data_IF_252138738926
#
_entry.id   IF_252138738926
#
_cell.length_a   1.000
_cell.length_b   1.000
_cell.length_c   1.000
_cell.angle_alpha   90.00
_cell.angle_beta   90.00
_cell.angle_gamma   90.00
#
_symmetry.space_group_name_H-M   'P 1'
#
loop_
_entity.id
_entity.type
_entity.pdbx_description
1 polymer ?
#
# COMPACT_ATOMS: atom_id res chain seq x y z
N UNK A 1 15.65 -0.86 26.52
CA UNK A 1 14.28 -2.04 26.71
C UNK A 1 15.19 -2.93 25.44
N UNK A 2 14.56 -4.37 25.64
CA UNK A 2 15.19 -5.27 25.23
C UNK A 2 14.53 -5.09 23.18
N UNK A 3 15.13 -5.66 22.04
CA UNK A 3 14.88 -5.23 20.90
C UNK A 3 14.10 -5.97 20.91
N UNK A 4 13.06 -5.80 19.77
CA UNK A 4 11.80 -6.44 19.50
C UNK A 4 12.31 -7.46 18.18
N UNK A 5 12.26 -8.71 18.18
CA UNK A 5 12.45 -9.59 17.00
C UNK A 5 11.58 -9.59 15.74
N UNK A 6 10.54 -9.38 16.07
CA UNK A 6 9.46 -8.85 15.14
C UNK A 6 9.43 -7.25 14.49
N UNK A 7 10.16 -6.54 15.07
CA UNK A 7 10.29 -4.81 14.73
C UNK A 7 11.64 -4.27 15.14
N UNK A 8 12.68 -5.24 14.27
CA UNK A 8 14.21 -4.39 14.74
C UNK A 8 14.51 -3.08 14.70
N UNK A 9 15.22 -2.44 15.65
CA UNK A 9 15.31 -0.77 15.73
C UNK A 9 16.19 -0.49 13.90
N UNK A 10 16.81 -1.46 13.61
CA UNK A 10 17.24 -0.98 12.13
C UNK A 10 15.94 -1.01 11.15
N UNK A 11 15.00 -1.84 11.31
CA UNK A 11 14.04 -1.32 10.28
C UNK A 11 13.15 0.05 10.96
N UNK A 12 12.89 0.01 12.07
CA UNK A 12 12.64 1.27 12.47
C UNK A 12 12.90 2.43 11.87
N UNK A 13 14.00 2.85 12.08
CA UNK A 13 14.58 3.57 11.20
C UNK A 13 14.57 3.49 9.91
N UNK A 14 14.88 2.91 9.35
CA UNK A 14 14.27 2.49 7.93
C UNK A 14 12.88 2.89 7.18
N UNK A 15 12.05 2.45 8.09
CA UNK A 15 10.33 2.81 7.91
C UNK A 15 10.45 4.09 8.35
N UNK A 16 11.10 5.47 9.07
CA UNK A 16 11.19 6.77 9.65
C UNK A 16 11.85 7.85 8.11
N UNK A 17 12.62 6.73 7.78
CA UNK A 17 13.01 7.67 6.30
C UNK A 17 12.54 7.35 4.90
N UNK A 18 11.92 6.12 4.90
CA UNK A 18 10.78 5.54 3.40
C UNK A 18 9.45 6.83 3.82
N UNK A 19 8.98 7.02 5.25
CA UNK A 19 7.70 8.16 5.33
C UNK A 19 8.63 9.54 4.96
N UNK A 20 9.57 9.74 5.31
CA UNK A 20 10.44 11.13 4.97
C UNK A 20 9.97 11.33 3.58
N UNK A 21 10.76 10.30 2.66
CA UNK A 21 11.01 10.32 1.56
C UNK A 21 9.16 10.12 0.43
N UNK A 22 8.55 9.42 0.97
CA UNK A 22 7.28 9.13 0.61
C UNK A 22 6.73 10.96 0.72
N UNK A 23 6.78 11.55 1.99
CA UNK A 23 5.83 12.77 2.39
C UNK A 23 6.75 13.80 1.49
N UNK A 24 7.90 14.13 1.24
CA UNK A 24 8.81 14.67 0.34
C UNK A 24 8.18 14.89 -1.06
N UNK A 25 8.10 13.90 -1.59
CA UNK A 25 7.23 13.46 -2.63
C UNK A 25 5.68 14.05 -2.92
N UNK A 26 5.13 13.14 -2.32
CA UNK A 26 3.52 13.50 -2.06
C UNK A 26 3.33 14.77 -2.00
N UNK A 27 3.84 16.05 -1.51
CA UNK A 27 4.07 16.96 -1.22
C UNK A 27 3.96 18.13 -2.62
N UNK A 28 4.83 17.35 -3.63
CA UNK A 28 5.21 17.80 -4.65
C UNK A 28 3.62 17.61 -5.05
N UNK A 29 3.02 16.68 -5.01
CA UNK A 29 1.97 15.90 -5.40
C UNK A 29 0.82 16.46 -5.51
N UNK A 30 0.55 17.37 -4.16
CA UNK A 30 -0.36 17.40 -3.53
C UNK A 30 -1.75 16.74 -3.11
N UNK A 31 -1.08 15.44 -2.81
CA UNK A 31 -2.02 14.40 -2.39
C UNK A 31 -2.10 13.88 -0.93
N UNK A 32 -2.47 13.69 -0.09
CA UNK A 32 -3.30 13.26 1.23
C UNK A 32 -1.70 12.67 2.16
N UNK A 33 -1.84 13.35 3.19
CA UNK A 33 -0.88 11.93 4.07
C UNK A 33 -1.01 11.00 4.07
N UNK A 34 -0.27 10.02 3.41
CA UNK A 34 -0.41 8.13 3.67
C UNK A 34 1.01 7.98 3.33
N UNK A 35 2.12 8.84 4.08
CA UNK A 35 3.39 8.34 4.22
C UNK A 35 3.85 7.27 4.93
N UNK A 36 2.56 6.80 6.09
CA UNK A 36 3.11 5.95 6.49
C UNK A 36 2.34 4.86 6.08
N UNK A 37 1.22 4.73 5.60
CA UNK A 37 0.85 3.68 4.59
C UNK A 37 1.68 3.14 3.64
N UNK A 38 2.17 3.72 2.58
CA UNK A 38 2.87 3.86 1.84
C UNK A 38 4.33 3.05 2.22
N UNK A 39 4.58 3.74 3.12
CA UNK A 39 6.45 3.02 3.57
C UNK A 39 6.20 2.26 4.60
N UNK A 40 4.95 1.94 5.14
CA UNK A 40 5.11 0.24 6.01
C UNK A 40 3.99 -0.67 5.06
N UNK A 41 3.92 -0.69 4.02
CA UNK A 41 3.50 -1.44 3.04
C UNK A 41 4.85 -1.73 1.89
N UNK A 42 5.31 -0.84 1.71
CA UNK A 42 6.47 -1.00 0.67
C UNK A 42 7.83 -1.69 1.27
N UNK A 43 8.14 -1.50 2.82
CA UNK A 43 9.34 -2.31 3.31
C UNK A 43 9.14 -3.80 3.57
N UNK A 44 8.49 -4.34 3.41
CA UNK A 44 7.83 -5.50 2.96
C UNK A 44 8.08 -6.37 1.89
N UNK A 45 8.30 -5.57 0.86
CA UNK A 45 8.75 -5.49 -0.73
C UNK A 45 10.14 -6.40 -0.79
N UNK A 46 10.39 -7.62 -1.27
CA UNK A 46 11.81 -8.45 -1.84
C UNK A 46 11.84 -8.20 -2.88
N UNK A 47 13.18 -8.73 -3.60
CA UNK A 47 13.69 -9.10 -5.22
C UNK A 47 12.75 -9.91 -5.34
N UNK A 48 11.64 -9.50 -6.85
CA UNK A 48 10.77 -10.90 -7.55
C UNK A 48 9.51 -10.25 -6.96
N UNK A 49 8.93 -9.29 -5.77
CA UNK A 49 8.05 -8.85 -5.49
C UNK A 49 7.43 -7.71 -6.79
N UNK A 50 6.25 -7.86 -7.03
CA UNK A 50 5.95 -6.41 -7.89
C UNK A 50 5.34 -5.81 -7.18
N UNK A 51 4.93 -3.93 -6.92
CA UNK A 51 4.43 -3.10 -6.83
C UNK A 51 3.67 -2.31 -7.66
N UNK A 52 2.05 -2.95 -7.80
CA UNK A 52 1.22 -2.05 -8.91
C UNK A 52 0.90 -0.74 -7.53
N UNK A 53 0.86 0.56 -8.62
CA UNK A 53 -0.03 1.54 -8.32
C UNK A 53 -0.63 1.89 -9.42
N UNK A 54 -1.77 3.46 -9.14
CA UNK A 54 -1.98 4.39 -10.68
C UNK A 54 -0.39 4.81 -11.05
N UNK A 55 -0.66 5.11 -12.47
CA UNK A 55 0.32 5.66 -13.14
C UNK A 55 0.24 7.31 -12.98
N UNK A 56 -0.11 7.87 -12.14
CA UNK A 56 -0.12 9.04 -12.13
C UNK A 56 0.70 9.25 -10.38
N UNK A 57 1.07 8.38 -9.79
CA UNK A 57 1.21 8.12 -8.77
C UNK A 57 3.22 7.60 -8.41
N UNK A 58 3.44 8.91 -8.77
CA UNK A 58 5.26 9.47 -8.71
C UNK A 58 5.65 8.79 -7.46
N UNK A 59 4.86 8.69 -6.94
CA UNK A 59 5.31 8.19 -5.09
C UNK A 59 5.38 7.01 -4.94
N UNK A 60 5.01 5.91 -5.52
CA UNK A 60 4.56 4.80 -5.39
C UNK A 60 5.68 4.43 -6.47
N UNK A 61 5.94 5.06 -7.40
CA UNK A 61 7.19 4.38 -8.38
C UNK A 61 8.75 4.99 -7.67
N UNK A 62 8.25 5.91 -7.20
CA UNK A 62 10.04 6.02 -6.50
C UNK A 62 10.04 5.40 -5.04
N UNK A 63 9.36 5.12 -4.46
CA UNK A 63 10.16 4.04 -3.13
C UNK A 63 9.98 2.36 -3.69
N UNK A 64 9.72 2.36 -5.09
CA UNK A 64 10.10 0.53 -5.00
C UNK A 64 11.36 0.49 -5.04
N UNK A 65 12.13 -0.45 -4.60
CA UNK A 65 13.61 -0.28 -4.60
C UNK A 65 13.73 -0.20 -6.15
N UNK A 66 14.92 0.69 -6.33
CA UNK A 66 15.25 0.75 -7.23
C UNK A 66 16.00 -0.48 -8.02
N UNK A 67 16.58 -1.30 -7.42
CA UNK A 67 17.61 -2.31 -8.38
C UNK A 67 16.97 -3.82 -8.45
N UNK A 68 15.60 -4.17 -7.67
CA UNK A 68 15.14 -5.40 -7.62
C UNK A 68 13.60 -5.41 -7.45
N UNK A 69 13.17 -4.47 -7.82
CA UNK A 69 11.78 -4.80 -8.54
C UNK A 69 11.31 -4.71 -9.57
N UNK A 70 10.79 -5.83 -10.37
CA UNK A 70 10.25 -5.73 -11.80
C UNK A 70 9.88 -4.54 -11.94
N UNK A 71 9.58 -4.16 -13.38
CA UNK A 71 9.08 -2.24 -13.44
C UNK A 71 7.86 -2.18 -12.48
N UNK A 72 8.07 -1.28 -12.17
CA UNK A 72 6.17 -0.67 -11.75
C UNK A 72 5.43 -1.00 -13.48
N UNK A 73 4.48 -1.69 -12.88
CA UNK A 73 3.76 -2.30 -14.01
C UNK A 73 2.19 -0.86 -14.24
N UNK A 74 2.61 -0.06 -14.52
CA UNK A 74 1.60 1.43 -14.56
C UNK A 74 1.05 0.57 -16.04
N UNK A 75 -0.22 0.54 -15.68
CA UNK A 75 -1.30 0.59 -17.02
C UNK A 75 -0.84 1.03 -18.52
N UNK A 76 -0.28 2.10 -17.98
CA UNK A 76 -0.63 3.21 -19.10
C UNK A 76 1.34 3.21 -19.49
N UNK A 77 1.65 2.35 -19.07
CA UNK A 77 3.60 2.31 -19.60
C UNK A 77 3.61 1.26 -20.68
N UNK A 78 2.45 0.71 -21.60
CA UNK A 78 2.48 0.01 -22.60
C UNK A 78 1.76 0.04 -23.58
N UNK A 79 1.44 1.66 -23.62
CA UNK A 79 1.35 1.88 -24.70
C UNK A 79 2.43 2.50 -25.38
N UNK A 80 2.79 1.74 -26.53
CA UNK A 80 4.48 2.27 -27.35
C UNK A 80 3.33 3.50 -28.16
N UNK A 81 4.02 4.22 -28.59
CA UNK A 81 3.29 5.65 -29.40
C UNK A 81 2.63 5.44 -30.64
N UNK A 82 3.19 4.80 -30.84
CA UNK A 82 3.07 4.45 -32.86
C UNK A 82 2.15 2.98 -32.69
N UNK A 83 1.82 1.90 -32.35
CA UNK A 83 0.69 1.32 -32.20
C UNK A 83 -0.64 1.34 -31.73
N UNK A 84 -1.74 1.44 -32.60
CA UNK A 84 -2.98 1.72 -31.92
C UNK A 84 -3.32 0.04 -31.47
N UNK A 85 -2.96 -0.49 -30.36
CA UNK A 85 -2.97 -1.42 -29.73
C UNK A 85 -4.65 -1.07 -28.75
N UNK A 86 -5.75 -1.81 -29.74
CA UNK A 86 -6.80 -1.91 -28.60
C UNK A 86 -6.50 -3.01 -27.70
N UNK A 87 -6.22 -2.27 -26.28
CA UNK A 87 -6.47 -3.40 -25.67
C UNK A 87 -7.30 -3.76 -24.98
N UNK A 88 -7.88 -4.67 -24.54
CA UNK A 88 -9.31 -4.66 -23.97
C UNK A 88 -9.36 -4.07 -22.70
N UNK A 89 -10.27 -3.33 -22.18
CA UNK A 89 -10.07 -2.55 -20.88
C UNK A 89 -10.24 -3.73 -19.52
N UNK A 90 -8.84 -3.87 -19.17
CA UNK A 90 -8.54 -5.27 -18.09
C UNK A 90 -8.39 -4.19 -17.32
N UNK A 91 -9.26 -4.48 -16.19
CA UNK A 91 -9.18 -3.95 -14.79
C UNK A 91 -7.67 -4.37 -14.88
N UNK A 92 -6.72 -2.89 -13.40
CA UNK A 92 -5.68 -3.17 -12.69
C UNK A 92 -5.44 -4.50 -11.77
N UNK A 93 -6.21 -4.39 -11.21
CA UNK A 93 -6.52 -5.45 -10.31
C UNK A 93 -6.79 -7.03 -10.89
N UNK A 94 -7.61 -6.74 -11.70
CA UNK A 94 -7.81 -8.56 -12.47
C UNK A 94 -6.01 -8.77 -13.06
N UNK A 95 -5.57 -7.59 -13.86
CA UNK A 95 -4.29 -7.93 -14.11
C UNK A 95 -3.15 -8.66 -12.89
N UNK A 96 -3.39 -7.77 -11.88
CA UNK A 96 -2.72 -7.85 -10.80
C UNK A 96 -2.77 -9.16 -10.25
N UNK A 97 -3.89 -9.84 -9.78
CA UNK A 97 -4.39 -11.19 -9.85
C UNK A 97 -3.92 -12.40 -10.82
N UNK A 98 -3.71 -12.01 -12.08
CA UNK A 98 -3.25 -12.55 -13.01
C UNK A 98 -1.80 -12.92 -13.11
N UNK A 99 -0.74 -11.92 -12.47
CA UNK A 99 0.70 -11.11 -12.42
C UNK A 99 1.05 -12.11 -10.96
N UNK A 100 0.50 -12.41 -10.11
CA UNK A 100 0.39 -12.78 -8.84
C UNK A 100 0.04 -14.30 -8.85
N UNK A 101 -0.84 -14.87 -9.55
CA UNK A 101 -1.23 -16.31 -10.41
C UNK A 101 0.25 -16.51 -11.10
N UNK A 102 0.96 -15.99 -11.75
CA UNK A 102 2.10 -16.01 -12.35
C UNK A 102 3.73 -16.20 -11.48
N UNK A 103 3.26 -15.48 -10.51
CA UNK A 103 4.24 -15.68 -9.18
C UNK A 103 4.19 -16.83 -8.64
N UNK A 104 3.03 -17.31 -8.40
CA UNK A 104 2.70 -18.67 -7.66
C UNK A 104 3.07 -19.52 -8.55
N UNK A 105 2.69 -20.01 -9.70
CA UNK A 105 3.02 -20.78 -10.55
C UNK A 105 4.49 -21.22 -11.53
N UNK A 106 5.06 -19.91 -10.65
CA UNK A 106 6.57 -19.78 -10.74
C UNK A 106 7.50 -20.51 -9.29
N UNK A 107 6.66 -20.66 -8.47
CA UNK A 107 6.95 -20.83 -6.85
C UNK A 107 7.87 -20.26 -6.67
N UNK A 108 8.14 -19.00 -7.10
CA UNK A 108 9.38 -18.09 -6.47
C UNK A 108 9.04 -17.18 -5.24
N UNK A 109 7.93 -17.54 -4.61
CA UNK A 109 7.25 -16.88 -3.29
C UNK A 109 7.40 -15.38 -3.31
N UNK A 110 7.44 -14.90 -4.29
CA UNK A 110 6.96 -13.36 -4.89
C UNK A 110 5.55 -12.82 -4.71
N UNK A 111 5.08 -11.42 -4.06
CA UNK A 111 3.71 -11.09 -3.37
C UNK A 111 3.63 -9.90 -4.58
N UNK A 112 2.26 -10.11 -4.96
CA UNK A 112 1.89 -8.67 -5.95
C UNK A 112 1.74 -7.59 -4.84
N UNK A 113 1.75 -6.26 -4.52
CA UNK A 113 1.85 -5.20 -3.92
C UNK A 113 0.48 -4.41 -5.04
N UNK A 114 -0.37 -3.80 -4.51
CA UNK A 114 -1.18 -3.11 -4.85
C UNK A 114 -1.36 -2.05 -4.21
N UNK A 115 -1.41 -0.97 -4.37
CA UNK A 115 -1.44 0.60 -4.12
C UNK A 115 -2.80 1.31 -4.55
N UNK A 116 -4.50 1.45 -3.59
CA UNK A 116 -5.32 1.87 -4.24
C UNK A 116 -6.03 3.21 -3.27
N UNK A 117 -6.41 4.03 -3.71
CA UNK A 117 -6.86 4.81 -3.23
C UNK A 117 -8.64 5.02 -2.94
N UNK A 118 -9.46 5.32 -2.16
CA UNK A 118 -10.85 5.64 -2.32
C UNK A 118 -11.21 6.41 -3.27
N UNK A 119 -10.54 7.76 -3.88
CA UNK A 119 -11.35 8.57 -4.40
C UNK A 119 -10.77 8.03 -5.90
N UNK A 120 -10.79 6.95 -6.36
CA UNK A 120 -10.17 6.75 -7.69
C UNK A 120 -11.12 5.18 -7.92
N UNK A 121 -11.86 5.05 -8.89
CA UNK A 121 -12.33 3.97 -9.12
C UNK A 121 -11.56 3.05 -9.68
N UNK A 122 -11.33 1.61 -8.93
CA UNK A 122 -10.96 0.75 -9.52
C UNK A 122 -12.04 -0.59 -10.16
N UNK A 123 -11.86 -0.44 -11.39
CA UNK A 123 -12.91 -1.22 -12.32
C UNK A 123 -12.77 -2.61 -12.03
N UNK A 124 -13.59 -3.50 -11.56
CA UNK A 124 -13.63 -4.81 -11.79
C UNK A 124 -13.11 -5.21 -10.65
N UNK A 125 -13.06 -5.47 -9.56
CA UNK A 125 -12.24 -5.24 -8.16
C UNK A 125 -12.66 -6.13 -7.68
N UNK A 126 -13.94 -6.91 -7.50
CA UNK A 126 -15.33 -7.63 -7.12
C UNK A 126 -14.26 -9.21 -7.87
N UNK A 127 -14.34 -9.28 -8.82
CA UNK A 127 -14.30 -10.24 -9.81
C UNK A 127 -12.59 -11.01 -9.84
N UNK A 128 -11.95 -9.95 -9.57
CA UNK A 128 -10.12 -9.82 -9.50
C UNK A 128 -9.79 -10.27 -8.23
N UNK A 129 -10.68 -10.13 -6.84
CA UNK A 129 -10.65 -10.08 -5.65
C UNK A 129 -11.37 -11.67 -5.66
N UNK A 130 -12.47 -12.08 -6.06
CA UNK A 130 -13.02 -13.43 -6.47
C UNK A 130 -12.34 -14.22 -6.93
N UNK A 131 -11.25 -14.09 -8.10
CA UNK A 131 -10.02 -14.79 -8.52
C UNK A 131 -9.14 -14.98 -7.60
N UNK A 132 -8.64 -14.01 -6.60
CA UNK A 132 -7.60 -14.06 -6.18
C UNK A 132 -7.85 -14.93 -5.31
N UNK A 133 -8.82 -14.68 -4.29
CA UNK A 133 -9.21 -15.70 -3.32
C UNK A 133 -9.43 -17.00 -3.66
N UNK A 134 -10.11 -17.26 -4.93
CA UNK A 134 -10.28 -18.58 -5.08
C UNK A 134 -9.11 -20.10 -5.40
N UNK A 135 -7.91 -18.98 -6.51
CA UNK A 135 -7.12 -19.38 -6.43
C UNK A 135 -6.25 -18.96 -5.19
N UNK A 136 -5.85 -18.20 -4.25
CA UNK A 136 -5.21 -18.01 -3.51
C UNK A 136 -3.66 -17.50 -3.74
N UNK A 137 -4.00 -16.70 -4.80
CA UNK A 137 -2.51 -16.18 -5.34
C UNK A 137 -2.46 -14.97 -4.60
N UNK A 138 -0.82 -14.98 -4.44
CA UNK A 138 -0.10 -13.90 -3.49
C UNK A 138 -0.54 -12.46 -3.60
N UNK A 139 -1.70 -11.91 -3.30
CA UNK A 139 -2.12 -10.35 -4.02
C UNK A 139 -2.07 -9.44 -2.52
N UNK A 140 -2.03 -8.92 -2.13
CA UNK A 140 -2.17 -7.51 -1.51
C UNK A 140 -2.61 -6.66 -2.00
N UNK A 141 -3.71 -5.94 -1.37
CA UNK A 141 -4.20 -4.76 -1.85
C UNK A 141 -4.12 -3.69 -0.57
N UNK A 142 -3.46 -2.78 -0.98
CA UNK A 142 -3.37 -1.60 0.29
C UNK A 142 -3.98 -0.38 -0.36
N UNK A 143 -5.58 -0.51 0.57
CA UNK A 143 -6.06 0.82 -0.01
C UNK A 143 -5.82 2.10 1.32
N UNK A 144 -5.34 3.02 0.77
CA UNK A 144 -5.62 4.98 1.03
C UNK A 144 -7.28 5.12 1.55
N UNK A 145 -7.96 4.68 2.50
CA UNK A 145 -9.27 5.84 2.87
C UNK A 145 -9.11 6.97 3.01
N UNK A 146 -8.99 7.75 1.94
CA UNK A 146 -8.73 9.21 1.86
C UNK A 146 -10.44 9.96 2.99
N UNK A 147 -11.07 9.47 3.35
CA UNK A 147 -12.85 9.68 3.55
C UNK A 147 -13.30 10.52 2.47
N UNK A 148 -13.16 10.44 1.07
CA UNK A 148 -13.11 10.68 0.08
C UNK A 148 -13.74 9.39 -1.01
N UNK A 149 -15.22 9.27 -1.12
CA UNK A 149 -15.22 7.50 -1.78
C UNK A 149 -15.74 8.46 -3.38
N UNK A 150 -14.97 7.52 -4.07
CA UNK A 150 -15.97 7.94 -5.74
C UNK A 150 -17.07 8.12 -5.95
N UNK A 151 -17.80 8.34 -6.89
CA UNK A 151 -18.97 8.34 -7.55
C UNK A 151 -19.25 7.60 -7.82
N UNK A 152 -18.23 7.06 -8.64
CA UNK A 152 -18.24 5.76 -9.61
C UNK A 152 -19.22 4.39 -8.82
N UNK A 153 -20.10 3.90 -9.87
CA UNK A 153 -21.03 2.52 -9.27
C UNK A 153 -19.99 1.65 -8.89
N UNK A 154 -19.00 1.60 -9.29
CA UNK A 154 -17.75 0.25 -8.72
C UNK A 154 -16.48 0.81 -7.55
N UNK A 155 -17.12 1.54 -6.76
CA UNK A 155 -16.06 2.73 -5.92
C UNK A 155 -15.46 1.47 -4.90
N UNK A 156 -14.08 1.52 -4.94
CA UNK A 156 -13.92 0.81 -3.46
C UNK A 156 -14.45 1.55 -2.29
N UNK A 157 -15.30 1.25 -1.35
CA UNK A 157 -15.71 1.94 -0.37
C UNK A 157 -15.21 0.53 0.34
N UNK A 158 -15.19 0.69 2.27
CA UNK A 158 -14.76 -0.06 2.96
C UNK A 158 -16.11 -0.81 3.58
N UNK A 159 -17.39 -0.27 2.97
CA UNK A 159 -18.80 -1.27 3.08
C UNK A 159 -18.42 -2.33 2.34
N UNK A 160 -18.53 -1.46 1.13
CA UNK A 160 -18.57 -2.73 -0.43
C UNK A 160 -17.77 -3.97 -0.06
N UNK A 161 -16.58 -3.31 0.51
CA UNK A 161 -15.20 -4.10 0.10
C UNK A 161 -15.64 -5.51 1.25
N UNK A 162 -15.96 -4.89 2.45
CA UNK A 162 -16.01 -5.95 3.49
C UNK A 162 -17.69 -6.71 3.47
N UNK A 163 -18.74 -6.12 3.03
CA UNK A 163 -20.08 -7.06 2.83
C UNK A 163 -19.31 -8.10 1.68
N UNK A 164 -18.18 -7.52 0.86
CA UNK A 164 -18.18 -8.81 -0.53
C UNK A 164 -17.33 -9.83 0.18
N UNK A 165 -16.04 -9.00 0.76
CA UNK A 165 -14.91 -9.58 1.33
C UNK A 165 -15.71 -11.16 2.58
N UNK A 166 -16.41 -10.89 3.62
CA UNK A 166 -16.95 -11.62 4.10
C UNK A 166 -17.93 -13.24 3.43
N UNK A 167 -18.33 -12.53 2.21
CA UNK A 167 -19.30 -13.69 1.56
C UNK A 167 -17.65 -15.11 1.26
N UNK A 168 -16.22 -14.57 0.58
CA UNK A 168 -15.66 -14.97 0.14
C UNK A 168 -14.62 -15.69 1.18
N UNK A 169 -14.78 -15.07 2.47
CA UNK A 169 -13.61 -15.21 3.03
C UNK A 169 -12.01 -14.55 3.55
N UNK A 170 -12.15 -13.59 2.83
CA UNK A 170 -11.10 -12.68 2.35
C UNK A 170 -10.66 -11.63 3.36
N UNK A 171 -9.98 -12.33 4.25
CA UNK A 171 -9.31 -10.85 5.17
C UNK A 171 -8.85 -9.76 4.17
N UNK A 172 -9.82 -8.55 5.07
CA UNK A 172 -9.67 -7.18 4.98
C UNK A 172 -9.31 -6.42 6.63
N UNK A 173 -8.92 -5.94 6.63
CA UNK A 173 -7.37 -5.41 7.60
C UNK A 173 -7.58 -4.17 8.29
N UNK A 174 -8.92 -3.33 8.83
CA UNK A 174 -8.68 -1.73 8.71
C UNK A 174 -7.54 -1.71 9.69
N UNK A 175 -6.79 -0.46 9.73
CA UNK A 175 -5.68 0.41 10.50
C UNK A 175 -5.77 1.31 10.23
N UNK A 176 -5.45 1.70 11.81
CA UNK A 176 -5.06 3.90 11.58
C UNK A 176 -3.98 4.06 10.39
N UNK A 177 -4.40 4.26 8.98
CA UNK A 177 -3.82 4.37 8.22
C UNK A 177 -1.88 5.91 8.57
N UNK A 178 -2.39 6.61 9.43
CA UNK A 178 -0.85 7.13 9.74
C UNK A 178 -0.56 6.66 11.23
N UNK A 179 -0.71 5.37 11.20
CA UNK A 179 -0.17 4.63 12.21
C UNK A 179 1.19 3.77 11.56
N UNK A 180 2.67 4.07 11.15
CA UNK A 180 3.05 2.78 10.78
C UNK A 180 3.92 1.95 11.61
N UNK A 181 3.83 1.99 12.21
CA UNK A 181 3.95 0.44 13.46
C UNK A 181 3.39 -0.29 13.46
N UNK A 182 1.69 0.25 13.54
CA UNK A 182 0.51 -0.96 13.34
C UNK A 182 0.42 -1.18 12.14
N UNK A 183 0.35 -0.40 10.72
CA UNK A 183 0.22 -1.35 9.46
C UNK A 183 1.68 -2.10 9.07
N UNK A 184 3.01 -1.49 9.98
CA UNK A 184 3.63 -2.69 9.48
C UNK A 184 3.50 -4.02 10.03
N UNK A 185 2.92 -3.94 11.22
CA UNK A 185 2.51 -5.10 11.72
C UNK A 185 1.79 -6.13 10.99
N UNK A 186 0.88 -5.54 10.32
CA UNK A 186 -0.23 -6.03 9.93
C UNK A 186 -0.03 -6.45 8.32
N UNK A 187 1.00 -5.69 7.71
CA UNK A 187 1.74 -5.79 6.63
C UNK A 187 2.58 -7.23 6.55
N UNK A 188 3.04 -6.99 7.93
CA UNK A 188 4.13 -8.35 7.68
C UNK A 188 3.99 -9.89 8.42
N UNK A 189 2.72 -9.67 8.70
CA UNK A 189 1.40 -11.06 8.81
C UNK A 189 0.89 -11.22 7.75
N UNK A 190 0.29 -10.08 6.91
CA UNK A 190 -0.35 -10.52 5.24
C UNK A 190 0.54 -10.84 4.77
N UNK A 191 1.83 -10.45 4.36
CA UNK A 191 2.99 -10.92 3.49
C UNK A 191 3.38 -12.45 3.82
N UNK A 192 3.72 -12.23 5.08
CA UNK A 192 3.93 -13.77 5.63
C UNK A 192 2.86 -15.06 4.57
N UNK A 193 1.98 -14.65 5.10
CA UNK A 193 0.70 -15.60 4.51
C UNK A 193 0.75 -15.83 3.07
N UNK A 194 0.85 -14.15 2.72
CA UNK A 194 0.66 -14.52 0.89
C UNK A 194 1.69 -15.33 0.34
N UNK A 195 3.16 -15.47 1.09
CA UNK A 195 3.57 -16.12 0.54
C UNK A 195 3.83 -17.52 0.70
N UNK A 196 3.48 -17.93 1.92
CA UNK A 196 3.11 -19.30 2.58
C UNK A 196 1.36 -19.67 1.65
N UNK A 197 1.12 -19.17 0.67
CA UNK A 197 -0.03 -20.02 -0.34
C UNK A 197 -1.44 -19.51 0.51
N UNK A 198 -1.77 -18.85 1.97
CA UNK A 198 -3.14 -18.84 2.12
C UNK A 198 -3.84 -17.64 1.37
N UNK A 199 -3.29 -16.96 0.11
CA UNK A 199 -4.25 -16.30 -0.17
C UNK A 199 -3.68 -14.75 -0.09
N UNK A 200 -4.94 -13.78 -0.81
CA UNK A 200 -5.06 -12.35 -0.84
C UNK A 200 -5.28 -12.26 0.68
N UNK A 201 -5.18 -10.75 0.88
CA UNK A 201 -5.44 -9.92 1.84
C UNK A 201 -5.57 -8.17 1.49
N UNK A 202 -6.68 -7.54 2.34
CA UNK A 202 -6.65 -6.33 2.09
C UNK A 202 -6.54 -6.18 3.51
N UNK A 203 -5.56 -4.73 3.00
CA UNK A 203 -4.92 -3.73 4.36
C UNK A 203 -5.89 -2.32 3.69
N UNK A 204 -7.20 -2.34 5.14
CA UNK A 204 -7.60 -0.64 4.76
C UNK A 204 -7.26 0.27 5.68
N UNK A 205 -6.00 1.18 5.40
CA UNK A 205 -5.78 2.41 6.10
C UNK A 205 -6.78 3.52 6.19
N UNK A 206 -7.32 3.53 7.33
CA UNK A 206 -7.96 4.95 7.39
C UNK A 206 -6.85 6.22 7.49
N UNK A 207 -7.17 7.22 6.70
CA UNK A 207 -6.44 8.29 6.84
C UNK A 207 -7.64 9.59 7.52
N UNK A 208 -7.33 10.52 7.97
CA UNK A 208 -8.01 11.39 8.81
C UNK A 208 -8.42 12.78 7.68
N UNK A 209 -9.80 12.54 7.12
CA UNK A 209 -9.99 13.63 6.14
C UNK A 209 -9.09 14.98 6.32
N UNK A 210 -8.57 15.92 5.20
CA UNK A 210 -8.24 16.93 4.56
C UNK A 210 -9.04 17.95 4.51
N UNK A 211 -9.40 18.93 5.65
CA UNK A 211 -10.69 19.34 5.76
C UNK A 211 -10.14 20.55 4.77
N UNK A 212 -11.17 20.74 3.59
CA UNK A 212 -11.54 21.83 2.35
C UNK A 212 -10.78 22.89 2.63
N UNK A 213 -10.42 23.36 4.00
CA UNK A 213 -10.03 25.17 4.58
C UNK A 213 -8.52 24.77 4.75
N UNK A 214 -7.82 23.91 4.64
CA UNK A 214 -6.01 23.54 4.98
C UNK A 214 -5.92 23.82 6.31
N UNK A 215 -6.57 23.75 6.95
CA UNK A 215 -6.46 23.13 8.97
C UNK A 215 -5.63 21.94 9.00
N UNK A 216 -4.12 22.48 9.05
CA UNK A 216 -3.17 22.11 9.20
C UNK A 216 -3.14 21.05 10.72
N UNK A 217 -3.10 19.39 10.62
CA UNK A 217 -3.35 18.69 11.52
C UNK A 217 -2.88 19.56 12.19
N UNK A 218 -2.71 18.95 13.88
CA UNK A 218 -1.66 19.40 14.64
C UNK A 218 -0.18 19.16 14.62
N UNK A 219 1.08 19.66 15.12
CA UNK A 219 2.49 19.33 14.23
C UNK A 219 2.31 17.70 15.15
N UNK A 220 1.73 17.06 16.01
CA UNK A 220 1.65 15.89 16.95
C UNK A 220 1.07 15.03 16.24
N UNK A 221 -0.19 15.37 14.81
CA UNK A 221 -1.43 14.61 14.80
C UNK A 221 -0.35 13.85 12.99
N UNK A 222 0.88 14.37 12.69
CA UNK A 222 1.44 14.43 11.69
C UNK A 222 1.41 12.28 11.70
N UNK A 223 2.19 11.83 10.62
CA UNK A 223 2.26 10.67 10.69
C UNK A 223 4.39 10.57 11.18
N UNK A 224 4.98 11.25 10.54
CA UNK A 224 6.11 11.63 11.00
C UNK A 224 6.36 11.62 12.03
N UNK A 225 5.93 13.01 12.78
CA UNK A 225 5.82 13.14 13.86
C UNK A 225 5.71 12.16 15.32
N UNK A 226 4.29 11.34 14.64
CA UNK A 226 4.14 10.07 15.71
C UNK A 226 5.16 9.45 15.85
N UNK A 227 6.14 8.88 14.58
CA UNK A 227 6.50 7.95 14.30
C UNK A 227 7.84 8.26 15.25
N UNK A 228 8.78 10.25 15.05
CA UNK A 228 9.70 10.77 15.57
C UNK A 228 9.66 9.91 17.15
N UNK A 229 8.51 10.34 17.57
CA UNK A 229 7.72 10.70 19.27
C UNK A 229 8.01 9.19 19.56
N UNK A 230 7.92 8.33 18.83
CA UNK A 230 8.09 6.69 18.98
C UNK A 230 9.50 6.48 19.13
N UNK A 231 10.28 6.82 18.20
CA UNK A 231 11.26 6.47 18.24
C UNK A 231 12.26 7.01 19.30
N UNK A 232 12.11 8.61 19.46
CA UNK A 232 12.34 9.06 20.53
C UNK A 232 12.30 8.57 22.14
N UNK A 233 10.94 8.01 22.44
CA UNK A 233 10.57 7.28 23.76
C UNK A 233 11.44 5.91 23.90
N UNK A 234 11.88 5.17 22.56
CA UNK A 234 13.20 4.01 22.40
C UNK A 234 14.41 4.86 22.42
N UNK A 235 14.43 5.67 22.73
CA UNK A 235 16.09 6.22 22.77
C UNK A 235 16.61 5.88 21.50
N UNK A 236 15.98 5.49 19.95
CA UNK A 236 16.94 5.40 18.69
C UNK A 236 16.88 6.58 18.30
N UNK A 237 16.18 7.93 18.56
CA UNK A 237 16.21 8.79 17.61
C UNK A 237 16.79 10.17 18.93
N UNK A 238 17.75 10.87 18.79
CA UNK A 238 18.37 12.07 19.80
C UNK A 238 17.77 13.06 19.29
N UNK A 239 16.91 14.07 20.32
CA UNK A 239 15.99 14.91 20.23
C UNK A 239 16.62 15.98 19.47
N UNK A 240 15.70 16.29 18.30
CA UNK A 240 16.84 17.35 17.73
C UNK A 240 16.55 18.43 18.73
N UNK A 241 17.56 19.00 19.24
CA UNK A 241 17.23 20.42 20.52
C UNK A 241 16.83 21.53 19.07
N UNK A 242 15.39 21.96 19.31
CA UNK A 242 14.72 23.09 18.65
C UNK A 242 16.00 24.10 19.46
N UNK A 243 16.93 24.94 18.30
CA UNK A 243 17.17 25.76 18.43
C UNK A 243 15.67 26.94 17.91
#
# INVERSE_FOLDING_TARGET
>A
MPENPLLPNRRLKELLELMRRCNALDRRSKRPAREALLAATAIHLQPGDLLSAEASDTTAAAIAPPQKLNPLVTWDAVVEPDKKVILPKVSRLALNAAMAQGLRASSTGGIVLTLATTDTPEAGWADALTYAQRARVPLLLAVADTGRASRAANALTFQAVTAFAKKLQLPVLPVDGEDAVAIYRVMQECTLRARLGEGPAVIWGILTPQSKGGGRLSRSAQPIARMESYLSARGLLTPKTTR
#
